data_IF_095780153642
#
_entry.id   IF_095780153642
#
_cell.length_a   1.000
_cell.length_b   1.000
_cell.length_c   1.000
_cell.angle_alpha   90.00
_cell.angle_beta   90.00
_cell.angle_gamma   90.00
#
_symmetry.space_group_name_H-M   'P 1'
#
loop_
_entity.id
_entity.type
_entity.pdbx_description
1 polymer ?
#
# COMPACT_ATOMS: atom_id res chain seq x y z
N UNK A 1 8.09 3.95 -14.16
CA UNK A 1 7.93 5.00 -14.44
C UNK A 1 5.98 4.88 -15.03
N UNK A 2 5.35 5.43 -14.53
CA UNK A 2 3.74 5.92 -14.64
C UNK A 2 3.63 7.03 -16.19
N UNK A 3 3.26 6.10 -17.24
CA UNK A 3 3.18 7.01 -18.61
C UNK A 3 1.61 6.77 -19.01
N UNK A 4 1.39 8.02 -19.67
CA UNK A 4 -0.10 7.99 -20.10
C UNK A 4 -0.33 8.50 -21.62
N UNK A 5 -0.90 7.79 -22.52
CA UNK A 5 -1.13 8.46 -23.97
C UNK A 5 -2.40 8.56 -24.03
N UNK A 6 -2.80 9.10 -24.89
CA UNK A 6 -3.97 9.97 -25.53
C UNK A 6 -4.28 9.43 -27.02
N UNK A 7 -5.44 9.62 -27.40
CA UNK A 7 -5.73 9.04 -28.61
C UNK A 7 -5.37 9.96 -30.01
N UNK A 8 -4.62 11.05 -29.60
CA UNK A 8 -3.93 12.61 -30.79
C UNK A 8 -2.46 12.13 -30.65
N UNK A 9 -2.29 10.96 -29.94
CA UNK A 9 -0.32 10.76 -30.43
C UNK A 9 0.25 11.58 -29.25
N UNK A 10 -0.23 11.82 -28.06
CA UNK A 10 -0.02 12.90 -27.06
C UNK A 10 1.23 12.05 -26.19
N UNK A 11 1.70 11.71 -25.46
CA UNK A 11 2.30 10.78 -24.26
C UNK A 11 2.90 11.53 -23.31
N UNK A 12 2.91 11.65 -21.85
CA UNK A 12 3.70 12.27 -20.92
C UNK A 12 3.75 10.84 -20.37
N UNK A 13 4.49 11.62 -18.83
CA UNK A 13 4.95 10.74 -17.50
C UNK A 13 4.28 11.19 -16.41
N UNK A 14 4.23 10.40 -15.78
CA UNK A 14 3.65 11.04 -14.27
C UNK A 14 4.84 10.56 -13.05
N UNK A 15 6.02 10.44 -13.44
CA UNK A 15 6.95 10.28 -12.91
C UNK A 15 7.24 8.89 -12.33
N UNK A 16 8.18 8.47 -11.37
CA UNK A 16 8.38 7.35 -11.07
C UNK A 16 7.97 6.98 -10.31
N UNK A 17 8.31 5.88 -9.29
CA UNK A 17 8.25 4.68 -8.60
C UNK A 17 9.23 3.61 -8.23
N UNK A 18 9.59 3.63 -6.75
CA UNK A 18 10.27 3.03 -6.49
C UNK A 18 9.53 1.70 -5.64
N UNK A 19 10.14 0.26 -5.91
CA UNK A 19 9.08 -1.04 -5.85
C UNK A 19 10.74 -1.90 -5.64
N UNK A 20 11.56 -2.00 -5.07
CA UNK A 20 12.29 -2.57 -4.60
C UNK A 20 12.30 -3.54 -3.64
N UNK A 21 11.67 -3.00 -2.78
CA UNK A 21 11.09 -3.17 -1.59
C UNK A 21 9.55 -4.61 -1.49
N UNK A 22 10.29 -6.05 -1.91
CA UNK A 22 9.62 -6.94 -2.45
C UNK A 22 10.06 -8.64 -1.76
N UNK A 23 9.26 -9.35 -1.67
CA UNK A 23 9.92 -10.68 -2.06
C UNK A 23 9.08 -11.44 -2.50
N UNK A 24 10.55 -12.85 -3.28
CA UNK A 24 9.90 -13.69 -4.51
C UNK A 24 8.89 -13.04 -5.14
N UNK A 25 9.55 -11.66 -5.51
CA UNK A 25 8.93 -11.09 -6.73
C UNK A 25 8.00 -10.36 -7.09
N UNK A 26 7.58 -10.29 -5.60
CA UNK A 26 5.93 -9.93 -4.89
C UNK A 26 6.24 -8.46 -4.79
N UNK A 27 5.90 -7.31 -5.04
CA UNK A 27 5.94 -5.70 -4.64
C UNK A 27 5.08 -6.00 -3.15
N UNK A 28 5.75 -5.22 -1.82
CA UNK A 28 5.41 -5.50 -0.62
C UNK A 28 4.93 -3.81 -0.06
N UNK A 29 5.92 -3.04 -0.68
CA UNK A 29 6.08 -1.17 0.19
C UNK A 29 6.58 -0.84 -1.45
N UNK A 30 5.71 0.27 -2.08
CA UNK A 30 5.92 1.04 -3.17
C UNK A 30 5.71 2.67 -2.85
N UNK A 31 6.80 3.16 -3.49
CA UNK A 31 6.63 4.91 -2.97
C UNK A 31 7.16 5.53 -3.72
N UNK A 32 6.89 6.82 -4.36
CA UNK A 32 6.71 8.02 -4.91
C UNK A 32 7.40 9.17 -4.29
N UNK A 33 7.99 10.26 -4.59
CA UNK A 33 9.33 9.57 -5.74
C UNK A 33 10.22 8.54 -5.48
N UNK A 34 11.41 8.10 -5.90
CA UNK A 34 11.87 7.19 -5.76
C UNK A 34 13.15 8.07 -4.67
N UNK A 35 13.36 7.56 -3.83
CA UNK A 35 14.76 7.98 -2.71
C UNK A 35 15.91 7.63 -2.99
N UNK A 36 16.41 8.81 -3.17
CA UNK A 36 18.00 8.48 -3.20
C UNK A 36 18.47 9.01 -5.21
N UNK A 37 17.37 8.37 -5.57
CA UNK A 37 17.44 8.83 -7.21
C UNK A 37 17.52 10.20 -7.99
N UNK A 38 19.29 10.55 -8.46
CA UNK A 38 19.62 11.58 -8.71
C UNK A 38 19.06 12.67 -10.17
N UNK A 39 17.97 13.67 -9.85
CA UNK A 39 17.55 14.56 -10.50
C UNK A 39 17.72 13.81 -12.13
N UNK A 40 18.76 14.15 -12.88
CA UNK A 40 19.39 14.13 -13.97
C UNK A 40 19.01 12.37 -14.47
N UNK A 41 19.59 11.52 -13.12
CA UNK A 41 18.75 9.99 -13.70
C UNK A 41 17.34 9.95 -14.09
N UNK A 42 16.77 10.56 -13.05
CA UNK A 42 15.14 10.49 -13.12
C UNK A 42 14.73 11.06 -14.30
N UNK A 43 15.01 12.33 -15.18
CA UNK A 43 14.64 12.77 -16.42
C UNK A 43 14.89 12.15 -16.93
N UNK A 44 16.53 11.40 -17.45
CA UNK A 44 16.61 10.48 -18.41
C UNK A 44 15.94 9.11 -18.68
N UNK A 45 15.41 9.00 -17.06
CA UNK A 45 14.45 7.67 -17.04
C UNK A 45 13.04 7.94 -17.59
N UNK A 46 12.64 9.31 -17.38
CA UNK A 46 11.53 9.72 -17.62
C UNK A 46 11.26 9.93 -19.30
N UNK A 47 11.80 10.17 -19.65
CA UNK A 47 11.97 10.78 -20.94
C UNK A 47 12.26 9.15 -22.15
N UNK A 48 12.69 8.41 -21.00
CA UNK A 48 13.18 7.59 -22.36
C UNK A 48 11.70 6.36 -22.22
N UNK A 49 11.22 6.62 -21.13
CA UNK A 49 10.06 5.84 -20.93
C UNK A 49 8.99 6.73 -21.87
N UNK A 50 8.71 7.73 -21.74
CA UNK A 50 7.90 8.41 -23.08
C UNK A 50 8.04 8.11 -24.49
N UNK A 51 9.45 8.19 -24.78
CA UNK A 51 9.80 8.25 -25.86
C UNK A 51 9.29 6.26 -26.64
N UNK A 52 9.65 5.29 -25.48
CA UNK A 52 8.99 4.18 -25.60
C UNK A 52 7.48 4.06 -25.84
N UNK A 53 6.38 4.59 -24.87
CA UNK A 53 5.55 4.80 -25.25
C UNK A 53 5.25 5.37 -26.60
N UNK A 54 5.64 6.35 -26.73
CA UNK A 54 5.32 7.21 -28.16
C UNK A 54 5.77 6.14 -29.58
N UNK A 55 6.57 5.18 -29.20
CA UNK A 55 7.51 4.22 -30.91
C UNK A 55 6.12 3.62 -30.70
N UNK A 56 5.04 3.13 -30.08
CA UNK A 56 3.88 2.07 -30.38
C UNK A 56 3.09 3.03 -30.36
N UNK A 57 2.76 3.94 -30.68
CA UNK A 57 1.40 5.15 -30.20
C UNK A 57 0.96 4.67 -29.40
N UNK A 58 1.10 4.80 -27.70
CA UNK A 58 0.44 4.06 -26.40
C UNK A 58 -0.62 4.86 -26.28
N UNK A 59 -1.64 4.62 -25.55
CA UNK A 59 -3.21 4.82 -25.46
C UNK A 59 -3.63 4.34 -24.12
N UNK A 60 -4.26 5.52 -23.10
CA UNK A 60 -3.89 5.04 -21.88
C UNK A 60 -3.13 4.96 -20.67
N UNK A 61 -3.29 4.51 -19.60
CA UNK A 61 -2.35 4.34 -18.53
C UNK A 61 -1.23 3.32 -19.03
N UNK A 62 0.20 3.76 -18.76
CA UNK A 62 1.06 2.40 -18.75
C UNK A 62 2.18 2.25 -17.69
N UNK A 63 2.94 1.33 -17.54
CA UNK A 63 4.41 1.38 -16.63
C UNK A 63 5.03 1.28 -17.43
N UNK A 64 6.30 1.83 -17.70
CA UNK A 64 7.75 1.33 -17.97
C UNK A 64 8.40 1.21 -16.92
N UNK A 65 8.93 -0.40 -16.92
CA UNK A 65 9.58 -0.85 -15.90
C UNK A 65 11.19 -0.67 -16.35
N UNK A 66 12.23 -0.36 -15.15
CA UNK A 66 13.71 -0.61 -15.49
C UNK A 66 13.97 -1.01 -13.81
N UNK A 67 15.72 -1.76 -14.55
CA UNK A 67 15.95 -2.45 -13.18
C UNK A 67 17.42 -0.98 -13.08
N UNK A 68 17.59 -0.57 -11.93
CA UNK A 68 18.90 0.24 -11.66
C UNK A 68 20.21 -0.24 -11.29
N UNK A 69 21.36 -0.54 -12.00
CA UNK A 69 22.31 -1.25 -11.53
C UNK A 69 23.41 -0.47 -10.16
N UNK A 70 23.78 -0.62 -9.65
CA UNK A 70 25.03 -0.15 -8.87
C UNK A 70 26.14 0.29 -9.95
N UNK A 71 26.06 0.76 -11.22
CA UNK A 71 26.75 1.64 -11.75
C UNK A 71 26.24 2.72 -12.39
N UNK A 72 25.06 2.95 -11.44
CA UNK A 72 23.71 4.05 -12.15
C UNK A 72 23.25 3.87 -13.04
N UNK A 73 23.49 3.06 -14.01
CA UNK A 73 23.08 2.80 -15.59
C UNK A 73 21.48 1.95 -14.95
N UNK A 74 20.28 2.30 -15.72
CA UNK A 74 19.24 1.57 -15.98
C UNK A 74 19.21 1.15 -17.11
N UNK A 75 18.02 -0.22 -17.15
CA UNK A 75 17.95 -0.91 -17.92
C UNK A 75 16.17 -1.24 -18.01
N UNK A 76 15.88 -1.25 -19.73
CA UNK A 76 14.60 -1.51 -19.58
C UNK A 76 13.90 -2.91 -19.26
N UNK A 77 12.94 -3.55 -18.51
CA UNK A 77 13.25 -4.54 -18.05
C UNK A 77 11.35 -5.03 -18.94
N UNK A 78 10.53 -3.99 -18.48
CA UNK A 78 9.04 -4.71 -19.72
C UNK A 78 8.37 -3.42 -19.71
N UNK A 79 7.27 -3.80 -20.17
CA UNK A 79 5.95 -2.24 -20.71
C UNK A 79 4.74 -2.91 -19.87
N UNK A 80 4.12 -2.82 -18.43
CA UNK A 80 3.02 -3.12 -18.27
C UNK A 80 1.89 -1.83 -19.09
N UNK A 81 1.00 -2.76 -19.61
CA UNK A 81 0.14 -2.03 -20.59
C UNK A 81 -1.47 -2.05 -20.04
N UNK A 82 -1.26 -1.87 -18.95
CA UNK A 82 -2.25 -1.31 -17.89
C UNK A 82 -2.43 -0.54 -16.70
N UNK A 83 -2.79 -0.36 -15.70
CA UNK A 83 -2.81 0.51 -14.51
C UNK A 83 -2.33 -0.63 -13.66
N UNK A 84 -1.31 -0.07 -12.90
CA UNK A 84 -0.82 -0.88 -11.61
C UNK A 84 -1.74 -0.66 -10.04
N UNK A 85 -1.24 -1.92 -9.60
CA UNK A 85 -1.94 -1.93 -7.97
C UNK A 85 -1.25 -0.41 -7.30
N UNK A 86 0.02 -0.39 -7.41
CA UNK A 86 0.72 1.03 -6.80
C UNK A 86 0.61 1.96 -7.17
N UNK A 87 -0.72 2.41 -8.61
CA UNK A 87 -0.47 3.68 -9.24
C UNK A 87 -1.39 4.70 -7.96
N UNK A 88 -1.83 4.10 -7.08
CA UNK A 88 -2.15 5.54 -5.94
C UNK A 88 -0.75 6.09 -5.35
N UNK A 89 0.05 5.92 -5.28
CA UNK A 89 1.24 6.78 -4.59
C UNK A 89 1.55 7.78 -5.77
N UNK A 90 1.79 7.04 -7.26
CA UNK A 90 1.53 8.57 -7.91
C UNK A 90 0.39 9.59 -8.17
N UNK A 91 -0.97 8.88 -7.94
CA UNK A 91 -2.53 10.12 -7.50
C UNK A 91 -1.86 11.42 -6.46
N UNK A 92 -1.54 10.46 -5.12
CA UNK A 92 -0.94 11.67 -4.09
C UNK A 92 -0.46 12.25 -4.31
N UNK A 93 1.04 12.17 -5.25
CA UNK A 93 1.93 13.22 -5.65
C UNK A 93 1.26 14.54 -6.79
N UNK A 94 0.65 13.90 -7.75
CA UNK A 94 0.36 14.68 -8.74
C UNK A 94 -1.02 15.53 -8.48
N UNK A 95 -1.91 14.83 -7.54
CA UNK A 95 -3.28 15.09 -7.64
C UNK A 95 -4.08 14.74 -9.19
N UNK A 96 -3.87 13.91 -9.67
CA UNK A 96 -4.29 13.40 -10.90
C UNK A 96 -5.30 11.84 -10.39
N UNK A 97 -6.22 12.00 -11.34
CA UNK A 97 -7.13 10.80 -11.05
C UNK A 97 -6.73 9.80 -12.26
N UNK A 98 -5.64 8.79 -11.99
CA UNK A 98 -5.71 8.07 -13.30
C UNK A 98 -6.81 7.31 -13.78
N UNK A 99 -7.66 6.72 -13.01
CA UNK A 99 -8.59 5.94 -13.19
C UNK A 99 -9.50 7.07 -14.40
N UNK A 100 -9.94 7.64 -13.74
CA UNK A 100 -10.98 8.82 -14.39
C UNK A 100 -10.11 9.08 -15.63
N UNK A 101 -8.97 9.36 -15.58
CA UNK A 101 -8.27 9.70 -17.07
C UNK A 101 -8.34 8.66 -17.90
N UNK A 102 -7.97 7.18 -17.40
CA UNK A 102 -8.10 6.70 -18.94
C UNK A 102 -9.77 6.36 -19.01
N UNK A 103 -11.15 6.97 -18.42
CA UNK A 103 -12.36 6.90 -19.00
C UNK A 103 -12.30 7.82 -19.68
N UNK A 104 -11.80 9.42 -19.41
CA UNK A 104 -11.74 10.60 -20.49
C UNK A 104 -11.07 10.26 -21.63
N UNK A 105 -9.72 9.61 -21.83
CA UNK A 105 -8.85 9.27 -22.59
C UNK A 105 -9.58 8.80 -23.62
N UNK A 106 -10.50 7.34 -23.12
CA UNK A 106 -11.17 6.09 -24.36
C UNK A 106 -12.54 6.92 -24.73
N UNK A 107 -12.71 8.36 -24.17
CA UNK A 107 -13.40 8.88 -25.08
C UNK A 107 -12.84 9.96 -25.65
N UNK A 108 -11.67 10.36 -26.01
CA UNK A 108 -11.28 10.87 -26.92
C UNK A 108 -10.89 12.36 -26.56
N UNK A 109 -10.30 12.42 -24.99
CA UNK A 109 -10.38 13.96 -24.25
C UNK A 109 -8.26 14.11 -24.86
N UNK A 110 -7.47 15.25 -25.00
CA UNK A 110 -6.66 14.81 -25.04
C UNK A 110 -5.82 15.28 -23.96
N UNK A 111 -4.61 15.28 -23.39
CA UNK A 111 -3.81 14.89 -22.43
C UNK A 111 -3.47 16.79 -21.72
N UNK A 112 -3.31 17.18 -22.86
CA UNK A 112 -3.66 18.96 -22.34
C UNK A 112 -5.04 19.40 -22.07
N UNK A 113 -6.22 18.86 -22.09
CA UNK A 113 -7.70 19.26 -21.66
C UNK A 113 -7.51 18.40 -20.15
N UNK A 114 -6.81 17.81 -19.88
CA UNK A 114 -6.69 17.30 -18.69
C UNK A 114 -6.02 17.70 -17.34
N UNK A 115 -4.75 18.25 -18.29
CA UNK A 115 -3.88 19.01 -16.90
C UNK A 115 -4.24 20.47 -17.47
N UNK A 116 -5.48 20.37 -18.16
CA UNK A 116 -5.71 22.17 -18.22
C UNK A 116 -4.72 23.34 -19.22
N UNK A 117 -3.52 22.67 -19.76
CA UNK A 117 -2.34 23.05 -20.34
C UNK A 117 -1.23 23.05 -19.67
N UNK A 118 -1.46 22.85 -18.01
CA UNK A 118 -0.41 22.99 -16.98
C UNK A 118 0.41 21.98 -17.29
N UNK A 119 1.91 21.84 -16.68
CA UNK A 119 2.93 21.02 -16.42
C UNK A 119 2.18 20.47 -15.33
N UNK A 120 1.82 19.08 -15.04
CA UNK A 120 2.09 17.99 -13.82
C UNK A 120 3.25 18.52 -13.06
N UNK A 121 3.01 18.53 -11.55
CA UNK A 121 3.75 19.05 -10.41
C UNK A 121 3.94 17.62 -9.58
N UNK A 122 5.25 17.28 -9.31
CA UNK A 122 5.29 16.53 -7.84
C UNK A 122 5.23 17.21 -7.00
N UNK A 123 4.45 16.45 -5.83
CA UNK A 123 4.42 17.20 -4.67
C UNK A 123 4.33 16.56 -3.25
N UNK A 124 5.08 16.72 -1.98
CA UNK A 124 5.36 15.38 -0.98
C UNK A 124 5.76 14.17 -1.62
N UNK A 125 5.18 13.47 -1.01
CA UNK A 125 5.64 11.94 -0.55
C UNK A 125 4.82 10.91 -0.34
N UNK A 126 4.58 10.27 -1.37
CA UNK A 126 3.73 8.67 -0.87
C UNK A 126 3.97 7.51 -0.95
N UNK A 127 3.70 6.40 0.68
CA UNK A 127 4.42 5.27 0.30
C UNK A 127 2.85 4.41 0.31
N UNK A 128 2.48 3.54 -0.08
CA UNK A 128 1.83 2.68 -0.37
C UNK A 128 1.99 1.26 0.61
N UNK A 129 1.83 0.45 1.43
CA UNK A 129 2.00 -0.78 1.89
C UNK A 129 0.76 -1.59 2.03
N UNK A 130 0.91 -2.73 0.62
CA UNK A 130 -0.09 -4.33 0.63
C UNK A 130 -0.07 -4.93 1.80
N UNK A 131 -1.23 -4.45 2.53
CA UNK A 131 -1.86 -5.58 3.57
C UNK A 131 -2.69 -6.77 3.03
N UNK A 132 -2.11 -8.29 3.57
CA UNK A 132 -2.20 -9.23 3.05
C UNK A 132 -2.71 -10.21 4.07
N UNK A 133 -3.60 -11.43 4.00
CA UNK A 133 -3.89 -12.15 5.09
C UNK A 133 -2.88 -13.59 4.42
N UNK A 134 -1.52 -13.22 5.45
CA UNK A 134 -0.33 -13.89 5.01
C UNK A 134 0.10 -14.14 6.57
N UNK A 135 1.42 -15.09 6.81
CA UNK A 135 1.65 -15.47 8.22
C UNK A 135 3.07 -15.19 8.47
N UNK A 136 3.96 -14.04 8.44
CA UNK A 136 5.13 -13.81 8.59
C UNK A 136 5.71 -14.82 9.11
N UNK A 137 5.49 -15.32 10.25
CA UNK A 137 6.25 -16.19 10.83
C UNK A 137 6.00 -17.89 10.34
N UNK A 138 5.46 -18.28 10.01
CA UNK A 138 4.98 -19.38 9.15
C UNK A 138 5.60 -19.00 7.33
N UNK A 139 6.92 -18.89 6.89
CA UNK A 139 7.13 -18.50 6.25
C UNK A 139 6.11 -17.83 4.64
N UNK A 140 5.36 -16.59 4.93
CA UNK A 140 3.86 -15.78 4.77
C UNK A 140 3.25 -16.76 4.21
N UNK A 141 2.36 -18.04 4.44
CA UNK A 141 1.54 -18.71 4.09
C UNK A 141 0.37 -18.22 4.01
N UNK A 142 -0.47 -18.07 3.01
CA UNK A 142 -1.73 -17.49 3.09
C UNK A 142 -2.70 -17.80 4.98
N UNK A 143 -3.38 -17.12 5.35
CA UNK A 143 -4.06 -16.82 6.17
C UNK A 143 -6.04 -16.72 6.23
N UNK A 144 -6.38 -17.92 5.74
CA UNK A 144 -7.90 -17.92 5.42
C UNK A 144 -8.80 -18.00 6.37
N UNK A 145 -10.10 -17.37 6.41
CA UNK A 145 -10.64 -17.43 7.31
C UNK A 145 -11.94 -16.48 7.26
N UNK A 146 -12.73 -16.37 8.21
CA UNK A 146 -13.41 -14.89 8.30
C UNK A 146 -13.04 -13.98 8.87
N UNK A 147 -12.94 -12.43 8.50
CA UNK A 147 -12.71 -11.29 9.13
C UNK A 147 -13.89 -11.01 10.04
N UNK A 148 -13.49 -11.25 11.48
CA UNK A 148 -14.51 -11.11 12.30
C UNK A 148 -14.49 -9.41 12.69
N UNK A 149 -13.79 -8.99 12.24
CA UNK A 149 -13.56 -7.32 12.84
C UNK A 149 -12.46 -7.05 11.78
N UNK A 150 -12.64 -5.63 10.98
CA UNK A 150 -11.66 -4.96 10.47
C UNK A 150 -12.09 -3.47 10.39
N UNK A 151 -11.26 -2.72 10.84
CA UNK A 151 -11.48 -1.49 10.91
C UNK A 151 -9.84 -0.15 11.01
N UNK A 152 -10.04 0.07 9.87
CA UNK A 152 -8.48 1.17 9.35
C UNK A 152 -8.98 2.72 9.97
N UNK A 153 -7.88 3.01 10.64
CA UNK A 153 -7.89 5.05 11.04
C UNK A 153 -8.32 5.57 9.76
N UNK A 154 -9.22 6.05 10.08
CA UNK A 154 -9.77 7.36 9.50
C UNK A 154 -8.58 8.67 9.64
N UNK A 155 -7.88 8.95 8.37
CA UNK A 155 -7.03 10.12 8.62
C UNK A 155 -6.77 10.70 7.40
N UNK A 156 -6.38 11.99 7.24
CA UNK A 156 -7.12 12.94 6.32
C UNK A 156 -6.00 12.79 5.08
N UNK A 157 -4.55 12.13 5.53
CA UNK A 157 -3.15 12.08 4.80
C UNK A 157 -3.36 10.77 4.39
N UNK A 158 -4.50 9.70 4.45
CA UNK A 158 -4.42 8.27 4.70
C UNK A 158 -5.74 8.02 3.12
N UNK A 159 -4.86 7.22 2.49
CA UNK A 159 -6.26 6.73 1.19
C UNK A 159 -6.34 4.67 1.59
N UNK A 160 -7.38 4.24 2.04
CA UNK A 160 -7.35 3.01 2.20
C UNK A 160 -8.18 2.17 1.35
N UNK A 161 -7.29 1.24 0.27
CA UNK A 161 -8.50 1.17 -0.78
C UNK A 161 -8.56 -0.59 -0.43
N UNK A 162 -9.65 -0.55 -0.29
CA UNK A 162 -10.08 -2.58 0.34
C UNK A 162 -11.26 -2.87 -0.72
N UNK A 163 -11.23 -4.23 -0.48
CA UNK A 163 -12.21 -4.74 -1.67
C UNK A 163 -12.85 -5.75 -0.07
N UNK A 164 -12.93 -5.95 0.97
CA UNK A 164 -13.54 -6.50 1.73
C UNK A 164 -13.94 -5.61 3.18
N UNK A 165 -14.58 -6.14 3.84
CA UNK A 165 -15.92 -5.45 5.12
C UNK A 165 -15.58 -6.90 6.42
N UNK A 166 -15.88 -6.48 7.47
CA UNK A 166 -16.23 -7.07 8.53
C UNK A 166 -17.11 -8.10 8.22
N UNK A 167 -17.04 -9.61 8.70
CA UNK A 167 -17.74 -10.61 7.74
C UNK A 167 -17.07 -11.43 6.74
N UNK A 168 -16.10 -10.64 5.84
CA UNK A 168 -15.89 -11.21 4.70
C UNK A 168 -15.01 -12.61 4.78
N UNK A 169 -14.98 -13.47 4.00
CA UNK A 169 -14.52 -14.69 3.61
C UNK A 169 -13.12 -14.56 3.28
N UNK A 170 -12.01 -14.73 3.39
CA UNK A 170 -10.12 -14.82 3.03
C UNK A 170 -10.33 -16.45 2.33
N UNK A 171 -10.68 -16.35 1.43
CA UNK A 171 -10.69 -17.99 0.37
C UNK A 171 -9.16 -18.11 -0.01
N UNK A 172 -9.33 -19.53 -0.35
CA UNK A 172 -7.96 -19.97 -0.84
C UNK A 172 -7.60 -19.64 -2.61
N UNK A 173 -8.97 -19.42 -3.04
CA UNK A 173 -9.08 -19.49 -4.48
C UNK A 173 -8.40 -17.86 -5.18
N UNK A 174 -7.85 -16.90 -4.45
CA UNK A 174 -7.50 -15.46 -4.91
C UNK A 174 -6.47 -14.81 -3.97
N UNK A 175 -5.76 -13.51 -4.76
CA UNK A 175 -5.07 -13.28 -3.77
C UNK A 175 -5.38 -13.10 -2.59
N UNK A 176 -4.91 -12.87 -1.51
CA UNK A 176 -5.16 -12.79 0.16
C UNK A 176 -5.37 -11.42 0.31
N UNK A 177 -5.18 -10.31 -0.33
CA UNK A 177 -4.65 -8.80 -0.24
C UNK A 177 -5.86 -8.60 0.49
N UNK A 178 -5.76 -7.66 1.58
CA UNK A 178 -7.00 -6.73 2.51
C UNK A 178 -7.31 -5.86 1.97
N UNK A 179 -6.44 -5.28 1.83
CA UNK A 179 -6.23 -3.55 1.68
C UNK A 179 -4.84 -3.53 1.08
N UNK A 180 -4.76 -1.90 0.34
CA UNK A 180 -3.52 -0.99 0.03
C UNK A 180 -3.67 0.44 1.33
N UNK A 181 -2.74 0.55 1.94
CA UNK A 181 -2.66 1.60 2.63
C UNK A 181 -1.75 2.40 2.32
N UNK A 182 -2.22 3.54 1.60
CA UNK A 182 -1.38 4.08 1.04
C UNK A 182 -1.31 6.10 1.83
N UNK A 183 -0.22 6.25 2.36
CA UNK A 183 -0.52 7.47 3.08
C UNK A 183 0.61 8.77 2.14
N UNK A 184 0.63 9.91 2.57
CA UNK A 184 1.34 10.87 2.35
C UNK A 184 1.78 11.75 3.41
N UNK A 185 2.77 12.62 2.62
CA UNK A 185 3.63 13.41 3.42
C UNK A 185 4.52 14.58 2.93
N UNK A 186 4.82 15.64 3.28
CA UNK A 186 5.11 16.62 2.74
C UNK A 186 6.52 16.09 2.63
N UNK A 187 7.21 15.37 3.36
CA UNK A 187 8.75 14.62 3.37
C UNK A 187 8.62 12.78 3.18
N UNK A 188 9.38 12.50 2.83
CA UNK A 188 9.45 11.01 2.85
C UNK A 188 9.50 10.27 4.45
N UNK A 189 9.98 11.17 5.35
CA UNK A 189 10.67 10.85 6.77
C UNK A 189 9.03 10.94 7.42
N UNK A 190 8.10 11.72 6.88
CA UNK A 190 6.37 12.21 7.38
C UNK A 190 5.44 11.17 7.04
N UNK A 191 5.60 10.79 6.02
CA UNK A 191 5.36 9.91 5.06
C UNK A 191 5.56 8.19 5.80
N UNK A 192 6.46 7.95 5.87
CA UNK A 192 7.18 6.33 6.64
C UNK A 192 6.53 6.65 7.67
N UNK A 193 6.24 7.84 8.68
CA UNK A 193 5.73 7.99 9.98
C UNK A 193 4.26 8.02 10.40
N UNK A 194 3.91 8.54 9.32
CA UNK A 194 2.27 8.46 9.20
C UNK A 194 1.68 6.97 8.60
N UNK A 195 2.49 6.43 7.56
CA UNK A 195 2.06 5.58 6.86
C UNK A 195 2.22 4.39 8.25
N UNK A 196 3.09 3.87 8.96
CA UNK A 196 3.35 3.35 9.96
C UNK A 196 2.26 3.59 11.35
N UNK A 197 2.46 4.70 11.65
CA UNK A 197 1.15 4.87 13.13
C UNK A 197 0.18 4.44 11.98
N UNK A 198 0.02 4.65 11.05
CA UNK A 198 -1.75 4.14 10.67
C UNK A 198 -1.74 2.44 10.44
N UNK A 199 -0.88 1.65 10.07
CA UNK A 199 -0.64 0.57 10.10
C UNK A 199 -0.50 -0.15 11.38
N UNK A 200 -0.17 0.21 12.97
CA UNK A 200 0.20 -0.17 13.86
C UNK A 200 -1.57 0.47 14.65
N UNK A 201 -2.31 1.55 13.84
CA UNK A 201 -3.64 1.65 14.51
C UNK A 201 -4.61 0.82 13.71
N UNK A 202 -4.61 0.12 12.82
CA UNK A 202 -5.27 -0.96 11.84
C UNK A 202 -5.87 -2.10 12.96
N UNK A 203 -7.25 -2.18 12.85
CA UNK A 203 -7.56 -3.45 13.73
C UNK A 203 -7.96 -4.35 12.76
N UNK A 204 -7.42 -5.49 13.17
CA UNK A 204 -8.02 -6.79 12.00
C UNK A 204 -8.23 -8.16 13.05
N UNK A 205 -9.25 -9.08 13.08
CA UNK A 205 -9.28 -10.00 13.93
C UNK A 205 -9.65 -11.23 12.77
N UNK A 206 -9.45 -12.62 13.45
CA UNK A 206 -9.69 -13.28 12.17
C UNK A 206 -8.17 -14.07 11.91
N UNK A 207 -8.10 -13.92 10.28
CA UNK A 207 -7.03 -14.42 9.66
C UNK A 207 -5.84 -13.35 10.15
N UNK A 208 -4.58 -14.51 10.24
CA UNK A 208 -3.42 -13.41 10.53
C UNK A 208 -2.60 -12.97 9.33
N UNK A 209 -2.42 -11.68 9.51
CA UNK A 209 -1.90 -10.60 8.25
C UNK A 209 -0.29 -10.42 8.79
N UNK A 210 0.10 -9.60 7.50
CA UNK A 210 1.31 -9.01 7.60
C UNK A 210 1.48 -7.92 8.46
N UNK A 211 0.41 -6.97 9.17
CA UNK A 211 0.51 -5.71 9.73
C UNK A 211 1.87 -5.84 10.41
N UNK A 212 1.95 -6.49 11.23
CA UNK A 212 3.44 -6.21 12.42
C UNK A 212 4.41 -6.34 11.25
N UNK A 213 4.55 -7.10 10.59
CA UNK A 213 5.55 -6.91 9.47
C UNK A 213 6.09 -5.57 8.85
N UNK A 214 4.96 -5.32 8.30
CA UNK A 214 4.96 -4.18 7.62
C UNK A 214 5.48 -2.81 8.11
N UNK A 215 5.10 -2.89 9.64
CA UNK A 215 5.12 -1.83 11.08
C UNK A 215 6.98 -1.75 10.92
N UNK A 216 7.21 -3.28 11.14
CA UNK A 216 8.82 -3.46 10.79
C UNK A 216 9.60 -2.89 10.18
N UNK A 217 9.45 -3.27 8.58
CA UNK A 217 10.27 -2.68 7.70
C UNK A 217 10.22 -1.18 7.84
N UNK A 218 9.17 -0.32 8.02
CA UNK A 218 8.80 1.05 8.45
C UNK A 218 9.60 1.75 9.11
N UNK A 219 10.06 0.74 10.52
CA UNK A 219 11.01 0.86 11.50
C UNK A 219 12.46 0.83 11.17
N UNK A 220 12.59 -0.06 10.32
CA UNK A 220 13.98 -0.19 9.61
C UNK A 220 15.31 1.19 9.09
N UNK A 221 16.22 0.78 9.85
CA UNK A 221 16.93 2.02 9.73
C UNK A 221 17.27 1.92 8.22
N UNK A 222 17.86 0.99 7.09
CA UNK A 222 17.86 1.20 6.09
C UNK A 222 16.82 1.30 5.21
N UNK A 223 15.77 1.37 5.94
CA UNK A 223 14.33 1.52 4.71
C UNK A 223 14.02 2.94 4.75
N UNK A 224 14.56 3.75 6.31
CA UNK A 224 14.26 4.88 6.46
C UNK A 224 15.42 5.62 5.34
N UNK A 225 16.76 5.55 5.37
CA UNK A 225 17.65 5.96 4.71
C UNK A 225 17.48 6.21 3.52
N UNK A 226 16.16 4.94 2.93
CA UNK A 226 16.06 4.71 1.13
C UNK A 226 17.27 4.38 0.81
N UNK A 227 17.80 2.96 1.47
CA UNK A 227 19.01 2.42 0.76
C UNK A 227 17.71 1.18 0.98
N UNK A 228 17.47 1.29 -0.38
CA UNK A 228 16.43 -0.03 -0.95
C UNK A 228 16.96 -0.55 -2.06
N UNK A 229 16.79 -2.22 -2.16
CA UNK A 229 17.24 -2.67 -3.15
C UNK A 229 16.09 -4.00 -3.44
N UNK A 230 16.31 -4.80 -4.79
CA UNK A 230 15.13 -6.05 -4.66
C UNK A 230 15.69 -7.20 -3.66
N UNK A 231 16.70 -6.93 -2.76
CA UNK A 231 17.16 -8.12 -2.01
C UNK A 231 17.14 -7.99 -0.69
N UNK A 232 16.84 -6.39 -0.74
CA UNK A 232 16.22 -6.19 1.29
C UNK A 232 15.98 -7.10 1.79
N UNK A 233 14.51 -7.48 1.79
CA UNK A 233 13.87 -8.29 2.55
C UNK A 233 14.66 -9.67 2.65
N UNK A 234 15.56 -9.98 1.85
CA UNK A 234 16.37 -11.28 2.04
C UNK A 234 17.27 -11.14 3.06
N UNK A 235 18.57 -9.80 2.84
CA UNK A 235 19.41 -9.13 3.27
C UNK A 235 19.11 -8.79 4.69
N UNK A 236 17.85 -7.92 4.99
CA UNK A 236 17.85 -7.46 6.27
C UNK A 236 16.93 -8.33 7.36
N UNK A 237 17.01 -8.35 8.38
CA UNK A 237 16.37 -9.15 9.81
C UNK A 237 15.76 -8.12 10.10
N UNK A 238 13.96 -8.19 9.47
CA UNK A 238 12.98 -7.55 9.81
C UNK A 238 12.86 -7.68 11.41
N UNK A 239 12.63 -7.38 12.77
CA UNK A 239 11.88 -6.99 13.89
C UNK A 239 10.35 -6.67 13.82
N UNK A 240 9.55 -7.61 14.34
CA UNK A 240 8.48 -7.01 14.48
C UNK A 240 7.70 -8.18 15.54
N UNK A 241 6.55 -7.63 16.51
CA UNK A 241 5.93 -8.80 17.11
C UNK A 241 4.87 -9.55 16.47
N UNK A 242 5.28 -10.74 16.65
CA UNK A 242 3.86 -11.62 16.26
C UNK A 242 2.46 -11.64 16.57
N UNK A 243 1.72 -11.61 15.58
CA UNK A 243 0.19 -10.79 15.71
C UNK A 243 -0.68 -12.44 15.99
N UNK A 244 0.33 -13.33 16.11
CA UNK A 244 -0.95 -14.40 16.89
C UNK A 244 -0.93 -13.99 18.56
N UNK A 245 0.13 -13.92 19.00
CA UNK A 245 0.70 -13.37 20.58
C UNK A 245 -0.06 -12.22 20.82
N UNK A 246 -0.25 -10.95 19.72
CA UNK A 246 -1.43 -9.94 20.39
C UNK A 246 -3.10 -10.00 19.91
N UNK A 247 -3.04 -10.99 19.55
CA UNK A 247 -4.85 -11.74 18.82
C UNK A 247 -5.27 -12.91 20.27
N UNK A 248 -3.91 -13.35 20.30
CA UNK A 248 -4.23 -14.13 22.11
C UNK A 248 -4.27 -13.26 23.05
N UNK A 249 -4.03 -12.20 23.20
CA UNK A 249 -3.61 -11.24 24.97
C UNK A 249 -4.72 -10.63 24.37
N UNK A 250 -5.15 -10.16 23.41
CA UNK A 250 -6.45 -9.15 23.13
C UNK A 250 -7.75 -9.89 23.74
N UNK A 251 -7.58 -11.17 23.19
CA UNK A 251 -9.28 -11.67 23.55
C UNK A 251 -9.04 -12.28 25.01
N UNK A 252 -7.89 -12.44 25.70
CA UNK A 252 -7.99 -12.80 26.95
C UNK A 252 -8.34 -11.58 27.83
N UNK A 253 -7.91 -10.85 27.44
CA UNK A 253 -7.87 -9.49 27.95
C UNK A 253 -10.02 -9.17 28.38
N UNK A 254 -10.61 -9.28 26.56
CA UNK A 254 -11.87 -9.05 26.56
C UNK A 254 -12.46 -10.19 27.22
N UNK A 255 -12.01 -11.47 27.31
CA UNK A 255 -12.50 -12.20 28.27
C UNK A 255 -12.84 -12.31 29.39
N UNK A 256 -11.38 -11.84 30.44
CA UNK A 256 -11.65 -11.03 31.39
C UNK A 256 -12.42 -10.10 31.72
N UNK A 257 -12.62 -9.16 30.80
CA UNK A 257 -13.14 -7.59 31.09
C UNK A 257 -15.06 -7.99 31.59
N UNK A 258 -14.99 -8.99 30.32
CA UNK A 258 -16.93 -10.04 30.01
C UNK A 258 -16.97 -10.59 31.36
N UNK A 259 -16.11 -11.20 31.72
CA UNK A 259 -16.05 -12.15 33.33
C UNK A 259 -16.55 -11.46 34.51
N UNK A 260 -15.72 -9.97 34.28
CA UNK A 260 -15.79 -8.97 35.64
C UNK A 260 -17.53 -8.43 35.49
N UNK A 261 -17.78 -8.25 34.21
CA UNK A 261 -18.93 -7.70 33.94
C UNK A 261 -20.26 -8.89 34.56
N UNK A 262 -20.06 -9.76 34.12
CA UNK A 262 -20.66 -10.91 34.53
C UNK A 262 -20.98 -11.48 36.23
N UNK A 263 -19.57 -10.80 36.72
CA UNK A 263 -19.68 -10.86 38.34
C UNK A 263 -20.55 -9.72 39.30
N UNK A 264 -20.46 -8.72 38.32
CA UNK A 264 -20.95 -7.67 38.69
C UNK A 264 -22.73 -8.00 38.17
N UNK A 265 -23.52 -8.64 38.19
CA UNK A 265 -24.29 -9.19 38.08
C UNK A 265 -24.70 -9.50 39.54
N UNK A 266 -25.25 -9.21 40.46
CA UNK A 266 -25.26 -9.78 41.92
C UNK A 266 -26.11 -10.96 42.17
N UNK A 267 -26.07 -11.25 42.42
CA UNK A 267 -27.83 -12.42 42.86
C UNK A 267 -28.51 -12.13 43.29
N UNK A 268 -28.58 -10.49 43.86
CA UNK A 268 -29.79 -9.26 43.92
C UNK A 268 -30.26 -9.33 43.07
N UNK A 269 -29.84 -8.13 41.92
CA UNK A 269 -30.29 -8.50 40.86
C UNK A 269 -31.02 -9.44 39.96
N UNK A 270 -30.41 -10.82 39.78
CA UNK A 270 -30.38 -11.93 39.07
C UNK A 270 -32.55 -12.50 40.03
N UNK A 271 -32.23 -12.28 41.41
CA UNK A 271 -33.69 -12.91 41.94
C UNK A 271 -34.70 -11.42 42.28
N UNK A 272 -34.37 -10.56 42.12
CA UNK A 272 -35.32 -9.48 41.95
C UNK A 272 -35.98 -8.92 43.26
N UNK A 273 -36.73 -8.08 44.21
CA UNK A 273 -37.16 -8.08 45.11
C UNK A 273 -38.40 -9.26 45.61
N UNK A 274 -38.49 -9.69 44.59
CA UNK A 274 -39.49 -10.83 44.91
C UNK A 274 -39.62 -12.35 45.10
N UNK A 275 -38.20 -12.73 45.23
CA UNK A 275 -37.57 -14.03 45.73
C UNK A 275 -37.29 -14.89 46.88
N UNK A 276 -37.68 -14.19 47.98
CA UNK A 276 -37.49 -14.48 49.33
C UNK A 276 -39.67 -14.05 49.87
N UNK A 277 -40.17 -15.15 49.26
CA UNK A 277 -41.18 -15.34 50.30
C UNK A 277 -41.46 -16.75 50.20
#
# INVERSE_FOLDING_TARGET
MQVFGDKHGNVMHLFERECSIQRRHQKVIEESPAPNLPISLRDEICRVAVKAAQSIGYVGAGTVEFILGKDNKFYFLEMNTRLQVEHPVTEYITGQDLVEWQIQVAEGKKLSELTKGKTVIQNGHAIEARIYAEDPENNFLPSTGILEYIEFPDREFLRVDTGVETGSEITVYYDPMIAKMIAWGKTREECTARLKESIDSTVIFGPVTNTFYLSGILSHEEFKKGNTHTHFLEEQTILFTPEKDVQADAFSFAAAALSEKKKSQGIWEAVGPGGFW
#
